data_IF_178041527921
#
_entry.id   IF_178041527921
#
_cell.length_a   1.000
_cell.length_b   1.000
_cell.length_c   1.000
_cell.angle_alpha   90.00
_cell.angle_beta   90.00
_cell.angle_gamma   90.00
#
_symmetry.space_group_name_H-M   'P 1'
#
loop_
_entity.id
_entity.type
_entity.pdbx_description
1 polymer ?
#
# COMPACT_ATOMS: atom_id res chain seq x y z
N UNK A 1 -13.77 14.63 19.03
CA UNK A 1 -13.58 13.61 17.76
C UNK A 1 -12.42 13.57 17.02
N UNK A 2 -11.57 12.83 16.59
CA UNK A 2 -10.47 12.99 15.47
C UNK A 2 -10.95 13.02 13.95
N UNK A 3 -10.68 14.09 13.33
CA UNK A 3 -11.19 14.53 12.44
C UNK A 3 -11.67 13.05 11.32
N UNK A 4 -12.61 12.62 10.99
CA UNK A 4 -12.77 11.64 10.01
C UNK A 4 -11.55 11.21 8.57
N UNK A 5 -11.03 12.31 7.85
CA UNK A 5 -10.14 12.47 7.14
C UNK A 5 -8.62 12.15 7.39
N UNK A 6 -8.62 12.33 9.08
CA UNK A 6 -7.40 11.87 9.71
C UNK A 6 -7.06 10.29 9.66
N UNK A 7 -8.47 9.61 10.05
CA UNK A 7 -8.18 8.12 9.88
C UNK A 7 -7.46 7.54 8.52
N UNK A 8 -8.10 7.98 7.17
CA UNK A 8 -7.99 7.99 5.63
C UNK A 8 -6.88 7.94 5.30
N UNK A 9 -5.99 9.04 5.94
CA UNK A 9 -4.30 9.81 6.05
C UNK A 9 -3.16 8.69 6.21
N UNK A 10 -4.38 8.16 8.17
CA UNK A 10 -3.39 7.11 8.50
C UNK A 10 -3.44 5.66 7.94
N UNK A 11 -4.15 5.39 7.14
CA UNK A 11 -4.52 3.73 6.53
C UNK A 11 -3.71 4.03 5.07
N UNK A 12 -4.09 4.78 4.27
CA UNK A 12 -3.06 5.27 3.54
C UNK A 12 -1.40 4.98 3.69
N UNK A 13 -1.15 5.97 4.63
CA UNK A 13 -0.02 5.99 4.99
C UNK A 13 0.45 4.31 5.93
N UNK A 14 -0.32 3.67 6.37
CA UNK A 14 -0.16 2.40 6.67
C UNK A 14 -0.10 1.53 5.26
N UNK A 15 -0.36 1.39 4.47
CA UNK A 15 -0.73 0.96 3.55
C UNK A 15 0.45 0.86 2.33
N UNK A 16 0.87 2.10 2.59
CA UNK A 16 2.12 2.42 2.21
C UNK A 16 3.30 1.98 2.65
N UNK A 17 3.33 2.08 3.73
CA UNK A 17 4.27 0.88 4.58
C UNK A 17 4.64 -0.21 4.32
N UNK A 18 3.32 -1.01 4.35
CA UNK A 18 3.23 -2.18 4.20
C UNK A 18 3.64 -2.50 2.31
N UNK A 19 3.65 -1.45 1.34
CA UNK A 19 3.66 -1.88 0.11
C UNK A 19 5.27 -1.87 -0.19
N UNK A 20 6.05 -1.12 0.85
CA UNK A 20 7.76 -0.77 0.83
C UNK A 20 8.05 -1.90 0.95
N UNK A 21 7.46 -2.58 2.27
CA UNK A 21 8.08 -3.89 2.61
C UNK A 21 7.90 -5.45 1.73
N UNK A 22 6.59 -5.47 0.95
CA UNK A 22 6.13 -6.32 0.24
C UNK A 22 7.49 -6.23 -0.79
N UNK A 23 7.33 -4.54 -1.23
CA UNK A 23 8.20 -4.58 -2.74
C UNK A 23 9.78 -5.16 -1.84
N UNK A 24 10.44 -5.11 -0.95
CA UNK A 24 11.83 -4.72 -0.76
C UNK A 24 11.62 -7.11 -0.70
N UNK A 25 10.62 -7.52 -0.24
CA UNK A 25 10.78 -8.97 -0.19
C UNK A 25 10.81 -9.37 -1.64
N UNK A 26 9.90 -8.70 -2.29
CA UNK A 26 9.31 -9.24 -3.79
C UNK A 26 10.96 -9.43 -4.27
N UNK A 27 11.79 -8.28 -4.17
CA UNK A 27 12.86 -7.86 -4.65
C UNK A 27 13.82 -8.84 -4.12
N UNK A 28 13.64 -9.47 -3.53
CA UNK A 28 14.81 -10.53 -2.62
C UNK A 28 14.01 -11.63 -3.13
N UNK A 29 13.32 -12.04 -3.15
CA UNK A 29 12.52 -13.48 -3.93
C UNK A 29 12.95 -13.64 -5.61
N UNK A 30 13.18 -12.33 -6.12
CA UNK A 30 13.40 -12.19 -7.58
C UNK A 30 15.13 -12.61 -7.35
N UNK A 31 15.68 -12.13 -6.58
CA UNK A 31 17.04 -12.14 -6.78
C UNK A 31 17.36 -13.57 -6.39
N UNK A 32 16.82 -14.43 -4.89
CA UNK A 32 17.04 -15.80 -4.86
C UNK A 32 17.29 -16.36 -6.21
N UNK A 33 15.77 -15.98 -7.13
CA UNK A 33 15.40 -16.89 -7.87
C UNK A 33 16.39 -16.61 -9.43
N UNK A 34 16.88 -15.36 -9.24
CA UNK A 34 18.43 -15.38 -10.38
C UNK A 34 19.22 -16.43 -10.10
N UNK A 35 19.63 -17.01 -8.79
CA UNK A 35 20.50 -17.93 -8.78
C UNK A 35 20.07 -19.40 -8.39
N UNK A 36 18.63 -19.70 -8.39
CA UNK A 36 17.92 -20.97 -8.58
C UNK A 36 16.56 -20.70 -9.39
N UNK A 37 16.40 -21.13 -10.59
CA UNK A 37 15.59 -20.35 -11.82
C UNK A 37 14.29 -21.59 -11.41
N UNK A 38 14.65 -22.69 -10.98
CA UNK A 38 13.58 -23.91 -11.00
C UNK A 38 13.14 -23.77 -9.39
N UNK A 39 13.19 -23.08 -8.69
CA UNK A 39 12.91 -22.97 -7.35
C UNK A 39 11.47 -23.21 -7.12
N UNK A 40 10.79 -24.39 -6.66
CA UNK A 40 9.06 -24.06 -7.09
C UNK A 40 8.82 -23.46 -6.02
N UNK A 41 9.35 -23.36 -4.97
CA UNK A 41 9.02 -22.74 -3.31
C UNK A 41 9.22 -21.50 -3.59
N UNK A 42 10.83 -20.42 -4.27
CA UNK A 42 10.32 -19.63 -4.73
C UNK A 42 9.47 -18.68 -5.66
N UNK A 43 9.33 -19.84 -6.53
CA UNK A 43 8.66 -19.04 -7.49
C UNK A 43 6.86 -18.92 -6.69
N UNK A 44 6.28 -20.07 -6.01
CA UNK A 44 4.94 -19.57 -5.01
C UNK A 44 4.86 -18.56 -4.07
N UNK A 45 6.48 -18.31 -3.22
CA UNK A 45 6.74 -17.47 -2.49
C UNK A 45 6.22 -15.62 -3.69
N UNK A 46 6.95 -16.16 -4.82
CA UNK A 46 6.36 -14.69 -5.15
C UNK A 46 5.04 -14.61 -6.16
N UNK A 47 4.59 -15.45 -6.25
CA UNK A 47 3.21 -15.37 -7.06
C UNK A 47 2.22 -14.95 -5.38
N UNK A 48 2.53 -15.33 -4.58
CA UNK A 48 2.26 -15.16 -3.08
C UNK A 48 1.96 -13.27 -2.78
N UNK A 49 3.45 -13.13 -2.93
CA UNK A 49 3.77 -11.42 -2.40
C UNK A 49 3.52 -11.25 -3.64
N UNK A 50 3.21 -11.31 -4.83
CA UNK A 50 2.71 -10.44 -5.98
C UNK A 50 0.66 -10.33 -5.92
N UNK A 51 0.04 -11.29 -5.57
CA UNK A 51 -1.00 -11.10 -4.60
C UNK A 51 -1.38 -9.96 -3.58
N UNK A 52 -0.31 -10.21 -2.60
CA UNK A 52 -0.34 -9.52 -0.86
C UNK A 52 -0.15 -7.81 -1.71
N UNK A 53 0.64 -7.55 -2.82
CA UNK A 53 0.79 -6.58 -3.02
C UNK A 53 -0.32 -5.88 -3.64
N UNK A 54 -0.76 -6.93 -4.67
CA UNK A 54 -2.28 -6.10 -5.85
C UNK A 54 -3.27 -5.95 -4.79
N UNK A 55 -3.31 -6.40 -3.62
CA UNK A 55 -4.41 -6.14 -2.26
C UNK A 55 -4.01 -4.95 -2.06
N UNK A 56 -2.59 -4.84 -1.51
CA UNK A 56 -2.38 -3.55 -0.25
C UNK A 56 -2.47 -2.50 -1.70
N UNK A 57 -2.01 -2.16 -2.95
CA UNK A 57 -2.54 -1.35 -3.57
C UNK A 57 -3.79 -0.93 -4.05
N UNK A 58 -4.33 -2.15 -4.18
CA UNK A 58 -6.18 -1.85 -3.94
C UNK A 58 -6.41 -0.92 -2.81
N UNK A 59 -6.09 -1.09 -1.61
CA UNK A 59 -6.13 -0.49 -0.58
C UNK A 59 -5.66 0.86 -0.30
N UNK A 60 -4.39 1.08 -0.82
CA UNK A 60 -4.35 2.59 -1.23
C UNK A 60 -5.10 3.36 -1.74
N UNK A 61 -5.64 2.79 -3.04
CA UNK A 61 -6.33 3.30 -3.98
C UNK A 61 -7.30 3.82 -3.66
N UNK A 62 -8.35 2.75 -2.71
CA UNK A 62 -9.52 2.79 -1.37
C UNK A 62 -9.75 4.28 -0.91
N UNK A 63 -8.42 3.96 0.02
CA UNK A 63 -7.90 5.18 1.01
C UNK A 63 -7.37 6.59 0.41
N UNK A 64 -7.05 6.47 -0.77
CA UNK A 64 -6.95 8.05 -1.65
C UNK A 64 -8.51 8.46 -2.18
N UNK A 65 -9.07 7.80 -2.94
CA UNK A 65 -10.71 8.15 -3.10
C UNK A 65 -10.89 8.47 -1.79
N UNK A 66 -10.86 7.96 -0.97
CA UNK A 66 -11.75 8.10 0.76
C UNK A 66 -11.51 9.22 1.53
N UNK A 67 -9.93 9.77 1.34
CA UNK A 67 -9.25 10.88 1.97
C UNK A 67 -9.48 11.86 1.02
N UNK A 68 -9.69 11.77 -0.04
CA UNK A 68 -10.33 12.78 -1.32
C UNK A 68 -12.00 13.56 -1.31
N UNK A 69 -12.76 12.14 -1.16
CA UNK A 69 -13.85 12.38 -0.86
C UNK A 69 -14.05 13.21 0.75
N UNK A 70 -13.26 12.83 1.55
CA UNK A 70 -13.52 13.42 3.19
C UNK A 70 -13.38 14.97 2.62
N UNK A 71 -12.03 15.23 2.37
CA UNK A 71 -11.35 16.88 2.03
C UNK A 71 -12.79 17.74 1.26
N UNK A 72 -13.00 17.13 0.77
CA UNK A 72 -14.19 17.71 -0.47
C UNK A 72 -15.38 17.88 0.67
N UNK A 73 -15.97 17.15 1.23
CA UNK A 73 -17.16 17.02 2.52
C UNK A 73 -16.68 17.56 3.50
N UNK A 74 -15.50 17.88 3.90
CA UNK A 74 -15.37 18.94 4.93
C UNK A 74 -13.61 19.79 4.45
N UNK A 75 -14.37 20.98 3.21
CA UNK A 75 -13.04 21.39 3.27
C UNK A 75 -12.67 22.20 4.39
N UNK A 76 -11.28 22.33 4.74
CA UNK A 76 -10.59 23.60 5.94
C UNK A 76 -10.62 24.70 5.52
N UNK A 77 -11.06 24.94 6.39
CA UNK A 77 -11.17 27.06 6.06
C UNK A 77 -10.44 27.44 6.19
N UNK A 78 -10.25 28.39 4.87
CA UNK A 78 -9.08 29.02 4.30
C UNK A 78 -9.19 30.35 5.61
N UNK A 79 -8.03 30.09 6.12
CA UNK A 79 -7.19 30.72 7.11
C UNK A 79 -6.59 32.07 5.87
N UNK A 80 -7.53 33.00 5.74
CA UNK A 80 -6.94 34.30 5.01
C UNK A 80 -6.04 34.50 6.16
N UNK A 81 -4.87 35.20 5.94
CA UNK A 81 -3.63 36.20 6.70
C UNK A 81 -4.33 37.17 6.27
#
# INVERSE_FOLDING_TARGET
MKDPCEIFKSQRKKAQETLDILQLQKSQIELDLELNPISADLNKKLRQINLDIKITVNELEHADNSNATCEINHPTPIRNN
#
